data_IF_391435220407
#
_entry.id   IF_391435220407
#
_cell.length_a   1.000
_cell.length_b   1.000
_cell.length_c   1.000
_cell.angle_alpha   90.00
_cell.angle_beta   90.00
_cell.angle_gamma   90.00
#
_symmetry.space_group_name_H-M   'P 1'
#
loop_
_entity.id
_entity.type
_entity.pdbx_description
1 polymer ?
#
# COMPACT_ATOMS: atom_id res chain seq x y z
N UNK A 1 -5.66 -17.94 -2.22
CA UNK A 1 -6.18 -16.86 -2.06
C UNK A 1 -5.79 -15.68 -1.96
N UNK A 2 -6.21 -15.01 -2.55
CA UNK A 2 -6.22 -13.68 -3.34
C UNK A 2 -5.64 -12.69 -2.29
N UNK A 3 -4.60 -11.81 -2.44
CA UNK A 3 -3.77 -10.87 -1.27
C UNK A 3 -4.17 -9.67 -2.46
N UNK A 4 -4.78 -8.13 -1.42
CA UNK A 4 -4.29 -6.84 -2.55
C UNK A 4 -3.16 -6.15 -1.47
N UNK A 5 -2.06 -5.15 -2.28
CA UNK A 5 -2.11 -4.25 -1.06
C UNK A 5 -2.14 -2.58 -1.73
N UNK A 6 -1.68 -1.79 -1.19
CA UNK A 6 -1.57 -0.22 -1.32
C UNK A 6 -0.89 0.45 -1.88
N UNK A 7 -0.14 1.03 -2.81
CA UNK A 7 0.65 2.30 -2.85
C UNK A 7 0.20 3.44 -3.13
N UNK A 8 0.56 3.86 -0.98
CA UNK A 8 -0.58 4.97 -1.42
C UNK A 8 0.10 6.66 -1.02
N UNK A 9 0.42 7.29 -1.56
CA UNK A 9 1.06 8.73 -1.44
C UNK A 9 0.53 9.65 -0.66
N UNK A 10 1.71 10.05 -0.20
CA UNK A 10 1.10 11.91 0.38
C UNK A 10 2.14 13.02 -0.28
N UNK A 11 1.87 13.82 -1.31
CA UNK A 11 2.44 14.07 -2.12
C UNK A 11 3.39 13.07 -3.22
N UNK A 12 4.53 13.10 -2.76
CA UNK A 12 5.65 12.85 -3.79
C UNK A 12 5.95 11.51 -2.73
N UNK A 13 5.99 11.21 -1.86
CA UNK A 13 6.38 9.84 -0.97
C UNK A 13 5.05 9.14 -1.25
N UNK A 14 5.42 7.54 -0.72
CA UNK A 14 4.73 6.49 -0.86
C UNK A 14 5.13 6.56 1.29
N UNK A 15 4.08 5.46 1.68
CA UNK A 15 4.03 5.18 2.54
C UNK A 15 4.19 3.64 2.59
N UNK A 16 5.43 3.57 3.51
CA UNK A 16 5.37 1.98 4.15
C UNK A 16 5.39 1.56 5.44
N UNK A 17 4.95 0.16 6.01
CA UNK A 17 5.17 -0.31 7.13
C UNK A 17 6.35 -0.93 8.05
N UNK A 18 6.84 -0.74 8.99
CA UNK A 18 7.85 -1.74 9.37
C UNK A 18 7.07 -3.17 10.05
N UNK A 19 7.77 -4.50 9.69
CA UNK A 19 7.28 -5.36 9.76
C UNK A 19 8.25 -6.19 10.57
N UNK A 20 8.01 -6.25 11.71
CA UNK A 20 9.31 -7.04 13.04
C UNK A 20 9.69 -8.37 12.89
N UNK A 21 8.50 -8.71 12.30
CA UNK A 21 8.45 -10.64 12.21
C UNK A 21 9.18 -10.72 10.89
N UNK A 22 9.24 -9.79 10.12
CA UNK A 22 9.98 -10.43 8.80
C UNK A 22 11.14 -9.34 8.88
N UNK A 23 11.34 -8.48 9.67
CA UNK A 23 12.64 -7.45 9.66
C UNK A 23 12.80 -6.88 8.58
N UNK A 24 11.56 -5.83 7.80
CA UNK A 24 11.57 -5.44 6.70
C UNK A 24 10.71 -4.53 6.65
N UNK A 25 10.84 -3.65 5.48
CA UNK A 25 9.85 -2.30 5.03
C UNK A 25 8.57 -3.20 3.95
N UNK A 26 7.48 -2.36 4.05
CA UNK A 26 7.07 -3.30 2.97
C UNK A 26 5.39 -2.96 3.12
N UNK A 27 4.68 -2.78 2.11
CA UNK A 27 3.27 -1.84 1.66
C UNK A 27 2.45 -2.84 2.18
N UNK A 28 1.27 -1.95 2.82
CA UNK A 28 0.45 -2.36 3.84
C UNK A 28 -0.27 -3.03 2.65
N UNK A 29 -0.77 -4.41 3.41
CA UNK A 29 -1.89 -5.20 2.70
C UNK A 29 -2.11 -6.53 3.48
N UNK A 30 -2.81 -7.57 2.63
CA UNK A 30 -2.95 -8.62 3.10
C UNK A 30 -4.31 -9.83 2.71
N UNK A 31 -4.67 -10.39 2.85
CA UNK A 31 -6.09 -11.26 2.25
C UNK A 31 -7.05 -10.49 2.21
N UNK A 32 -7.52 -10.77 1.14
CA UNK A 32 -8.46 -10.19 0.67
C UNK A 32 -10.22 -11.49 0.80
N UNK A 33 -10.76 -11.49 2.03
CA UNK A 33 -11.85 -11.37 2.78
C UNK A 33 -12.72 -11.68 1.82
N UNK A 34 -13.76 -13.14 2.25
CA UNK A 34 -15.16 -13.26 1.31
C UNK A 34 -15.98 -12.21 1.28
N UNK A 35 -16.48 -11.59 0.32
CA UNK A 35 -17.32 -10.79 0.08
C UNK A 35 -16.64 -9.27 -0.08
N UNK A 36 -15.67 -9.42 0.19
CA UNK A 36 -14.33 -8.02 0.07
C UNK A 36 -14.19 -7.83 -1.60
N UNK A 37 -13.82 -6.82 -2.08
CA UNK A 37 -13.49 -6.66 -3.09
C UNK A 37 -11.72 -6.36 -2.97
N UNK A 38 -10.67 -6.47 -3.80
CA UNK A 38 -9.62 -6.32 -3.71
C UNK A 38 -8.97 -4.67 -3.41
N UNK A 39 -10.07 -3.76 -3.71
CA UNK A 39 -9.79 -2.62 -3.36
C UNK A 39 -10.15 -2.40 -1.71
N UNK A 40 -11.48 -2.90 -1.50
CA UNK A 40 -11.97 -2.87 0.11
C UNK A 40 -10.93 -3.45 0.46
N UNK A 41 -10.12 -4.87 0.33
CA UNK A 41 -9.20 -5.62 1.03
C UNK A 41 -7.86 -4.64 1.25
N UNK A 42 -7.43 -3.72 0.83
CA UNK A 42 -6.00 -2.97 0.64
C UNK A 42 -6.25 -1.70 1.42
N UNK A 43 -7.93 -1.30 0.69
CA UNK A 43 -7.82 0.22 2.30
C UNK A 43 -7.73 -0.38 3.24
N UNK A 44 -8.57 -1.52 3.97
CA UNK A 44 -8.63 -1.92 4.93
C UNK A 44 -7.52 -2.75 6.29
N UNK A 45 -6.85 -2.90 5.26
CA UNK A 45 -5.47 -3.59 5.50
C UNK A 45 -4.38 -2.21 5.87
N UNK A 46 -4.68 -0.84 5.13
CA UNK A 46 -3.64 0.02 5.26
C UNK A 46 -4.21 0.74 6.53
N UNK A 47 -5.67 0.02 6.41
CA UNK A 47 -5.87 0.95 8.67
C UNK A 47 -5.34 0.79 9.24
N UNK A 48 -5.80 -0.85 9.10
CA UNK A 48 -5.59 -1.70 10.92
C UNK A 48 -3.67 -1.77 10.49
N UNK A 49 -3.17 -1.74 9.58
CA UNK A 49 -1.39 -1.83 9.64
C UNK A 49 -1.09 -0.34 9.68
N UNK A 50 -1.04 0.50 9.34
CA UNK A 50 -0.55 2.08 9.23
C UNK A 50 -1.88 2.98 9.67
N UNK A 51 -2.37 3.10 10.19
CA UNK A 51 -3.31 4.11 10.90
C UNK A 51 -3.95 5.05 10.27
N UNK A 52 -4.15 4.90 8.27
CA UNK A 52 -4.41 5.93 7.91
C UNK A 52 -5.61 5.14 7.30
N UNK A 53 -6.55 6.27 6.47
CA UNK A 53 -7.46 5.87 5.63
C UNK A 53 -7.30 6.25 4.10
N UNK A 54 -7.27 5.47 2.76
CA UNK A 54 -6.50 6.08 1.47
C UNK A 54 -7.69 5.75 0.71
N UNK A 55 -7.84 6.82 -0.57
CA UNK A 55 -8.35 6.66 -1.64
C UNK A 55 -7.86 5.83 -2.25
N UNK A 56 -8.24 4.48 -3.46
CA UNK A 56 -7.76 3.94 -4.16
C UNK A 56 -8.10 4.65 -5.38
N UNK A 57 -7.42 4.63 -6.75
CA UNK A 57 -7.58 5.67 -6.93
C UNK A 57 -7.37 4.40 -9.00
N UNK A 58 -6.77 3.31 -8.58
CA UNK A 58 -6.17 2.31 -9.64
C UNK A 58 -5.63 1.24 -8.93
N UNK A 59 -6.41 -0.15 -9.63
CA UNK A 59 -5.90 -1.50 -9.54
C UNK A 59 -5.24 -1.85 -10.68
N UNK A 60 -4.22 -3.40 -10.34
CA UNK A 60 -3.65 -3.38 -11.24
C UNK A 60 -3.37 -4.88 -10.78
N UNK A 61 -3.52 -6.25 -11.47
CA UNK A 61 -3.73 -7.56 -11.31
C UNK A 61 -2.13 -8.11 -11.61
N UNK A 62 -1.57 -8.33 -10.61
CA UNK A 62 -0.03 -9.01 -10.50
C UNK A 62 -0.55 -10.69 -10.99
N UNK A 63 -1.75 -10.93 -10.86
CA UNK A 63 -1.68 -12.63 -11.13
C UNK A 63 -2.42 -13.22 -9.58
N UNK A 64 -1.76 -13.35 -8.53
CA UNK A 64 -2.10 -13.98 -7.57
C UNK A 64 -2.28 -12.94 -6.67
N UNK A 65 -2.10 -11.69 -6.79
CA UNK A 65 -2.18 -10.40 -6.11
C UNK A 65 -2.63 -9.00 -6.75
N UNK A 66 -3.44 -8.79 -5.94
CA UNK A 66 -3.72 -7.12 -6.64
C UNK A 66 -2.66 -5.98 -5.93
N UNK A 67 -2.66 -4.95 -6.94
CA UNK A 67 -1.67 -3.87 -6.29
C UNK A 67 -2.56 -2.69 -6.58
N UNK A 68 -2.90 -1.40 -5.62
CA UNK A 68 -3.82 -0.56 -5.78
C UNK A 68 -2.92 0.44 -5.35
N UNK A 69 -3.02 1.68 -6.47
CA UNK A 69 -2.42 2.79 -6.41
C UNK A 69 -3.67 3.86 -5.65
N UNK A 70 -3.15 4.66 -4.66
CA UNK A 70 -4.03 5.33 -3.34
C UNK A 70 -3.42 6.45 -3.17
N UNK A 71 -4.24 7.11 -2.53
CA UNK A 71 -3.61 8.65 -2.03
C UNK A 71 -3.82 8.73 -0.39
N UNK A 72 -3.21 9.10 0.71
CA UNK A 72 -3.64 9.06 1.77
C UNK A 72 -4.09 10.18 2.10
N UNK A 73 -5.43 9.58 2.71
CA UNK A 73 -6.70 10.98 3.10
C UNK A 73 -6.47 11.27 4.76
N UNK A 74 -6.29 10.29 5.42
CA UNK A 74 -6.19 10.88 6.66
C UNK A 74 -5.89 10.06 8.21
N UNK A 75 -5.33 10.73 9.01
CA UNK A 75 -5.47 9.74 10.20
C UNK A 75 -6.74 9.28 10.54
N UNK A 76 -6.59 7.74 11.12
CA UNK A 76 -8.28 7.20 11.47
C UNK A 76 -8.00 7.91 12.84
N UNK A 77 -7.25 7.88 13.80
CA UNK A 77 -7.04 8.10 15.25
C UNK A 77 -7.08 6.86 16.20
N UNK A 78 -7.15 5.56 15.14
CA UNK A 78 -7.24 4.25 15.90
C UNK A 78 -6.10 3.66 16.19
N UNK A 79 -6.00 2.55 16.47
CA UNK A 79 -4.71 1.98 16.90
C UNK A 79 -4.13 1.39 16.14
N UNK A 80 -3.12 1.64 15.20
CA UNK A 80 -2.25 0.31 14.70
C UNK A 80 -1.60 -0.51 14.24
N UNK A 81 -1.24 -1.26 13.87
CA UNK A 81 -0.68 -2.48 14.06
C UNK A 81 1.44 -2.63 14.22
N UNK A 82 1.36 -1.34 13.24
CA UNK A 82 3.09 -1.48 12.73
C UNK A 82 3.15 0.03 12.60
N UNK A 83 4.67 0.47 13.08
CA UNK A 83 5.11 2.02 12.57
C UNK A 83 5.32 2.08 11.42
N UNK A 84 5.29 3.23 10.98
CA UNK A 84 5.30 3.54 9.19
C UNK A 84 5.58 4.98 9.03
N UNK A 85 6.33 4.87 7.60
CA UNK A 85 7.88 6.31 7.58
C UNK A 85 6.70 6.52 6.05
N UNK A 86 6.70 7.12 5.58
CA UNK A 86 6.89 8.10 4.27
C UNK A 86 8.39 8.20 3.20
N UNK A 87 8.21 7.38 2.58
CA UNK A 87 9.67 7.40 1.70
C UNK A 87 9.92 7.89 0.12
N UNK A 88 10.59 8.79 -0.19
CA UNK A 88 10.69 9.42 -1.82
C UNK A 88 11.00 8.14 -2.55
N UNK A 89 11.82 7.49 -2.20
CA UNK A 89 12.74 5.91 -2.64
C UNK A 89 12.36 4.60 -1.78
N UNK A 90 12.24 3.45 -2.50
CA UNK A 90 12.47 2.33 -1.62
C UNK A 90 13.69 2.04 -1.01
N UNK A 91 13.15 1.81 0.33
CA UNK A 91 14.45 1.76 1.59
C UNK A 91 14.67 0.56 1.11
N UNK A 92 16.68 0.27 1.76
CA UNK A 92 17.23 -0.54 1.48
C UNK A 92 16.66 -1.92 2.15
N UNK A 93 15.85 -2.06 3.30
CA UNK A 93 15.91 -3.34 3.81
C UNK A 93 14.06 -3.67 3.62
N UNK A 94 14.01 -4.41 2.52
CA UNK A 94 12.47 -4.94 2.27
C UNK A 94 11.99 -6.11 2.70
N UNK A 95 10.83 -6.24 3.19
CA UNK A 95 10.65 -7.78 3.70
C UNK A 95 10.38 -8.98 2.07
N UNK A 96 9.95 -7.86 1.35
CA UNK A 96 9.70 -8.65 -0.12
C UNK A 96 10.57 -8.84 -1.60
N UNK A 97 10.98 -8.79 -2.46
CA UNK A 97 11.20 -8.97 -3.11
C UNK A 97 11.54 -7.56 -3.80
N UNK A 98 12.19 -6.72 -3.80
CA UNK A 98 12.34 -5.02 -4.92
C UNK A 98 11.98 -5.18 -6.07
N UNK A 99 12.30 -6.29 -7.01
CA UNK A 99 11.75 -6.21 -8.18
C UNK A 99 10.34 -5.92 -8.44
N UNK A 100 9.62 -6.29 -7.45
CA UNK A 100 8.03 -5.95 -7.87
C UNK A 100 7.66 -4.32 -7.93
N UNK A 101 8.16 -3.86 -6.44
CA UNK A 101 8.07 -2.61 -5.90
C UNK A 101 8.81 -1.73 -7.26
N UNK A 102 9.93 -2.06 -7.75
CA UNK A 102 10.10 -1.35 -8.78
C UNK A 102 9.72 -1.21 -10.04
N UNK A 103 8.98 -1.73 -10.17
CA UNK A 103 6.99 -2.03 -11.23
C UNK A 103 5.74 -0.68 -10.35
N UNK A 104 5.82 -1.78 -9.00
CA UNK A 104 4.88 -0.78 -8.99
C UNK A 104 4.67 0.16 -8.38
N UNK A 105 5.47 1.45 -7.57
CA UNK A 105 5.51 2.46 -7.37
C UNK A 105 5.72 3.45 -8.15
N UNK A 106 6.35 3.14 -9.30
CA UNK A 106 6.19 4.15 -10.64
C UNK A 106 5.12 4.08 -11.41
N UNK A 107 4.46 2.89 -11.34
CA UNK A 107 2.94 2.47 -11.66
C UNK A 107 1.83 3.48 -10.82
N UNK A 108 1.99 3.47 -9.73
CA UNK A 108 0.85 4.07 -8.45
C UNK A 108 1.06 5.32 -8.70
N UNK A 109 2.29 5.83 -8.96
CA UNK A 109 2.57 7.33 -8.92
C UNK A 109 2.15 8.16 -10.13
N UNK A 110 2.26 6.89 -11.63
CA UNK A 110 1.80 7.44 -12.59
C UNK A 110 0.05 7.65 -12.45
N UNK A 111 -0.72 6.64 -12.13
CA UNK A 111 -1.84 6.53 -11.95
C UNK A 111 -2.21 7.75 -11.31
N UNK A 112 -1.90 8.24 -9.93
CA UNK A 112 -2.04 9.50 -9.42
C UNK A 112 -2.30 10.38 -9.68
N UNK A 113 -1.21 11.19 -11.17
CA UNK A 113 -1.10 11.71 -11.87
C UNK A 113 -2.16 12.55 -12.60
N UNK A 114 -2.34 10.69 -13.29
CA UNK A 114 -3.57 10.91 -14.24
C UNK A 114 -5.12 11.24 -13.39
N UNK A 115 -5.10 11.24 -12.27
CA UNK A 115 -6.54 11.60 -11.74
C UNK A 115 -6.45 13.40 -11.24
N UNK A 116 -5.16 14.22 -11.05
CA UNK A 116 -4.81 15.32 -11.38
C UNK A 116 -5.79 16.62 -12.02
N UNK A 117 -6.41 16.98 -11.71
CA UNK A 117 -7.34 17.96 -12.43
C UNK A 117 -6.47 19.03 -13.61
#
# INVERSE_FOLDING_TARGET
MRTAYAVAFEGDRFLMVWNPRRGGWEMPGGHVEEGETSEEAAAREFEEEAGYSVEIVATRDLGACDVCAARIISKTGKPCEMASELFSDLPGTLSFGRDEYEDTVPWARKMLRKQRP
#
